data_IF_179449001281
#
_entry.id   IF_179449001281
#
_cell.length_a   1.000
_cell.length_b   1.000
_cell.length_c   1.000
_cell.angle_alpha   90.00
_cell.angle_beta   90.00
_cell.angle_gamma   90.00
#
_symmetry.space_group_name_H-M   'P 1'
#
loop_
_entity.id
_entity.type
_entity.pdbx_description
1 polymer ?
#
# COMPACT_ATOMS: atom_id res chain seq x y z
N UNK A 1 -23.70 -4.08 21.77
CA UNK A 1 -22.49 -3.65 22.28
C UNK A 1 -22.07 -2.26 22.99
N UNK A 2 -21.01 -1.65 23.61
CA UNK A 2 -21.02 -0.71 24.47
C UNK A 2 -20.32 0.41 23.00
N UNK A 3 -21.25 1.41 22.77
CA UNK A 3 -20.92 3.15 22.34
C UNK A 3 -21.06 4.06 23.29
N UNK A 4 -19.82 5.17 22.73
CA UNK A 4 -20.05 6.12 23.21
C UNK A 4 -21.29 6.95 23.09
N UNK A 5 -21.16 7.28 24.31
CA UNK A 5 -22.56 8.53 24.33
C UNK A 5 -23.14 9.74 23.58
N UNK A 6 -22.10 10.31 22.94
CA UNK A 6 -22.31 11.10 22.07
C UNK A 6 -22.56 11.05 20.53
N UNK A 7 -23.27 12.32 19.67
CA UNK A 7 -23.21 12.25 17.88
C UNK A 7 -22.48 13.20 17.75
N UNK A 8 -21.89 14.29 18.24
CA UNK A 8 -21.09 15.33 17.91
C UNK A 8 -20.11 14.95 18.74
N UNK A 9 -18.71 14.96 18.32
CA UNK A 9 -17.60 15.36 18.99
C UNK A 9 -17.44 16.26 19.94
N UNK A 10 -17.76 17.36 19.72
CA UNK A 10 -17.75 18.36 21.15
C UNK A 10 -18.82 18.09 22.35
N UNK A 11 -19.43 16.98 21.98
CA UNK A 11 -20.34 16.65 23.10
C UNK A 11 -19.56 15.48 24.15
N UNK A 12 -18.36 14.62 23.68
CA UNK A 12 -18.02 13.69 24.32
C UNK A 12 -17.37 14.18 25.58
N UNK A 13 -17.39 13.23 26.13
CA UNK A 13 -17.05 12.95 27.81
C UNK A 13 -15.37 12.30 27.68
N UNK A 14 -14.39 12.65 28.42
CA UNK A 14 -13.29 12.00 28.90
C UNK A 14 -13.07 10.41 28.51
N UNK A 15 -14.35 10.10 29.54
CA UNK A 15 -14.82 8.40 29.11
C UNK A 15 -14.93 8.07 27.82
N UNK A 16 -15.85 8.46 27.19
CA UNK A 16 -15.84 8.58 25.82
C UNK A 16 -14.40 7.91 24.56
N UNK A 17 -13.66 9.32 24.77
CA UNK A 17 -12.29 9.42 23.97
C UNK A 17 -11.90 8.07 24.51
N UNK A 18 -11.54 7.98 26.24
CA UNK A 18 -10.57 6.79 26.06
C UNK A 18 -11.52 5.70 25.72
N UNK A 19 -12.80 5.41 25.88
CA UNK A 19 -13.33 4.31 25.53
C UNK A 19 -12.83 4.42 23.96
N UNK A 20 -12.91 5.39 23.16
CA UNK A 20 -12.58 4.94 21.76
C UNK A 20 -11.03 4.80 21.37
N UNK A 21 -10.83 5.47 22.26
CA UNK A 21 -8.98 5.36 22.08
C UNK A 21 -8.50 3.64 22.27
N UNK A 22 -9.05 3.14 23.22
CA UNK A 22 -9.17 1.49 23.35
C UNK A 22 -9.45 0.74 22.38
N UNK A 23 -10.80 1.04 21.73
CA UNK A 23 -11.13 0.58 20.21
C UNK A 23 -10.46 0.77 19.28
N UNK A 24 -9.32 1.39 19.12
CA UNK A 24 -8.71 2.31 17.92
C UNK A 24 -7.45 1.88 17.82
N UNK A 25 -7.20 1.18 19.38
CA UNK A 25 -5.73 0.19 19.53
C UNK A 25 -6.21 -1.00 19.36
N UNK A 26 -6.83 -1.22 19.46
CA UNK A 26 -7.10 -2.49 19.21
C UNK A 26 -7.26 -2.81 18.03
N UNK A 27 -8.20 -2.20 17.22
CA UNK A 27 -8.14 -2.34 15.92
C UNK A 27 -7.12 -1.90 14.50
N UNK A 28 -6.23 -0.82 15.19
CA UNK A 28 -4.69 -0.57 14.90
C UNK A 28 -3.93 -2.58 14.79
N UNK A 29 -4.16 -2.64 15.63
CA UNK A 29 -3.30 -4.66 16.04
C UNK A 29 -3.48 -5.04 15.11
N UNK A 30 -4.89 -5.34 14.31
CA UNK A 30 -5.40 -6.12 13.43
C UNK A 30 -5.31 -5.52 11.86
N UNK A 31 -4.32 -4.81 11.49
CA UNK A 31 -4.17 -4.09 10.53
C UNK A 31 -3.69 -5.14 9.27
N UNK A 32 -2.73 -5.92 9.92
CA UNK A 32 -2.44 -7.17 9.12
C UNK A 32 -2.97 -7.71 8.17
N UNK A 33 -4.18 -8.24 9.27
CA UNK A 33 -5.42 -8.97 8.76
C UNK A 33 -5.58 -8.53 7.63
N UNK A 34 -6.92 -7.52 8.08
CA UNK A 34 -7.50 -6.82 7.21
C UNK A 34 -6.27 -6.09 5.70
N UNK A 35 -5.20 -6.06 5.86
CA UNK A 35 -4.68 -6.12 4.49
C UNK A 35 -4.31 -6.85 3.71
N UNK A 36 -3.82 -8.67 4.26
CA UNK A 36 -3.98 -9.90 3.92
C UNK A 36 -5.84 -10.14 3.48
N UNK A 37 -6.62 -9.68 4.04
CA UNK A 37 -7.90 -10.02 3.16
C UNK A 37 -8.15 -9.16 1.93
N UNK A 38 -7.83 -7.57 2.31
CA UNK A 38 -7.91 -6.91 0.40
C UNK A 38 -6.94 -7.22 -0.41
N UNK A 39 -5.73 -7.75 -0.06
CA UNK A 39 -5.11 -8.73 -1.32
C UNK A 39 -5.78 -9.50 -1.35
N UNK A 40 -6.23 -10.62 -1.08
CA UNK A 40 -6.47 -11.95 -1.65
C UNK A 40 -7.71 -11.38 -3.07
N UNK A 41 -8.32 -10.39 -2.52
CA UNK A 41 -9.32 -9.80 -3.36
C UNK A 41 -8.86 -9.67 -4.82
N UNK A 42 -8.08 -9.26 -4.93
CA UNK A 42 -6.93 -8.65 -6.16
C UNK A 42 -6.64 -9.87 -7.28
N UNK A 43 -7.51 -10.61 -7.47
CA UNK A 43 -7.94 -11.74 -8.42
C UNK A 43 -8.43 -10.95 -9.80
N UNK A 44 -9.24 -10.69 -9.57
CA UNK A 44 -10.12 -9.95 -10.37
C UNK A 44 -10.27 -8.63 -11.04
N UNK A 45 -9.19 -8.07 -10.36
CA UNK A 45 -9.48 -6.48 -10.41
C UNK A 45 -8.31 -5.94 -11.56
N UNK A 46 -8.02 -4.85 -12.26
CA UNK A 46 -7.42 -4.32 -13.49
C UNK A 46 -7.13 -5.06 -14.30
N UNK A 47 -7.58 -5.79 -15.48
CA UNK A 47 -7.53 -6.27 -16.35
C UNK A 47 -6.14 -6.91 -17.45
N UNK A 48 -6.16 -7.72 -18.12
CA UNK A 48 -5.33 -7.13 -19.60
C UNK A 48 -3.45 -7.71 -19.35
N UNK A 49 -3.23 -8.02 -17.93
CA UNK A 49 -2.01 -8.65 -17.87
C UNK A 49 -1.93 -10.18 -17.71
N UNK A 50 -0.92 -10.71 -18.04
CA UNK A 50 -1.01 -12.39 -18.05
C UNK A 50 -1.36 -12.73 -16.58
N UNK A 51 -0.80 -12.08 -15.75
CA UNK A 51 -1.41 -12.56 -14.30
C UNK A 51 -2.20 -11.65 -13.65
N UNK A 52 -2.91 -12.19 -12.60
CA UNK A 52 -3.40 -11.35 -11.55
C UNK A 52 -3.00 -10.30 -11.13
N UNK A 53 -3.11 -9.25 -10.30
CA UNK A 53 -2.93 -8.52 -9.39
C UNK A 53 -2.28 -9.04 -8.23
N UNK A 54 -2.93 -9.82 -7.61
CA UNK A 54 -2.30 -10.86 -6.38
C UNK A 54 -1.29 -12.19 -7.00
N UNK A 55 -1.20 -12.46 -8.04
CA UNK A 55 0.16 -12.97 -8.44
C UNK A 55 0.79 -12.73 -8.80
N UNK A 56 0.88 -11.12 -9.50
CA UNK A 56 2.15 -10.81 -9.35
C UNK A 56 2.61 -9.71 -8.06
N UNK A 57 1.86 -9.48 -7.29
CA UNK A 57 2.58 -9.07 -5.87
C UNK A 57 3.17 -10.11 -4.85
N UNK A 58 2.16 -11.38 -5.50
CA UNK A 58 3.22 -12.70 -4.56
C UNK A 58 4.34 -12.95 -5.60
N UNK A 59 4.47 -12.87 -6.76
CA UNK A 59 6.02 -13.08 -7.20
C UNK A 59 6.98 -11.95 -7.24
N UNK A 60 6.44 -10.71 -7.28
CA UNK A 60 7.58 -9.57 -6.65
C UNK A 60 8.07 -10.06 -5.33
N UNK A 61 7.33 -10.72 -4.19
CA UNK A 61 7.42 -10.35 -3.26
C UNK A 61 8.36 -12.06 -3.31
N UNK A 62 8.28 -12.43 -3.72
CA UNK A 62 9.14 -13.76 -4.01
C UNK A 62 10.37 -13.39 -4.34
N UNK A 63 10.51 -12.69 -5.66
CA UNK A 63 11.69 -12.03 -6.40
C UNK A 63 12.43 -11.87 -5.22
N UNK A 64 11.75 -11.03 -4.33
CA UNK A 64 12.59 -10.00 -3.55
C UNK A 64 13.37 -11.08 -2.14
N UNK A 65 12.84 -12.16 -1.78
CA UNK A 65 13.13 -13.46 -0.99
C UNK A 65 14.30 -13.88 -1.21
N UNK A 66 13.97 -14.40 -2.85
CA UNK A 66 15.07 -14.96 -3.36
C UNK A 66 17.05 -14.04 -3.74
N UNK A 67 16.45 -12.81 -3.53
CA UNK A 67 17.44 -11.85 -4.07
C UNK A 67 18.48 -11.89 -2.23
N UNK A 68 17.18 -12.52 -1.41
CA UNK A 68 18.05 -11.84 -0.02
C UNK A 68 17.94 -10.64 0.41
N UNK A 69 16.51 -9.65 0.02
CA UNK A 69 16.13 -8.76 0.25
C UNK A 69 15.62 -8.89 1.81
N UNK A 70 15.41 -7.56 2.81
CA UNK A 70 15.56 -7.75 4.28
C UNK A 70 14.02 -7.82 4.14
N UNK A 71 13.24 -8.31 5.85
CA UNK A 71 12.13 -8.79 5.35
C UNK A 71 10.93 -7.32 5.42
N UNK A 72 11.60 -6.02 6.00
CA UNK A 72 11.06 -4.79 5.40
C UNK A 72 10.80 -4.58 4.26
N UNK A 73 11.83 -4.75 3.13
CA UNK A 73 11.49 -5.01 1.42
C UNK A 73 10.81 -5.77 1.13
N UNK A 74 10.74 -7.21 1.36
CA UNK A 74 10.01 -8.38 1.28
C UNK A 74 8.12 -7.64 1.25
N UNK A 75 8.07 -7.32 2.54
CA UNK A 75 6.42 -6.26 2.37
C UNK A 75 6.27 -5.57 2.14
N UNK A 76 7.33 -4.64 1.54
CA UNK A 76 6.80 -3.30 0.58
C UNK A 76 6.70 -4.18 -0.68
N UNK A 77 7.52 -4.81 -1.11
CA UNK A 77 7.16 -4.90 -2.45
C UNK A 77 5.75 -6.35 -2.51
N UNK A 78 5.55 -6.55 -1.45
CA UNK A 78 4.71 -7.28 -1.48
C UNK A 78 3.06 -6.91 -2.17
N UNK A 79 3.02 -5.52 -1.51
CA UNK A 79 2.40 -4.38 -1.22
C UNK A 79 2.34 -3.16 -1.84
N UNK A 80 3.54 -2.96 -2.74
CA UNK A 80 3.66 -2.16 -3.57
C UNK A 80 2.87 -1.62 -4.56
N UNK A 81 1.50 -2.67 -5.13
CA UNK A 81 0.55 -2.63 -6.18
C UNK A 81 -0.68 -2.67 -5.17
N UNK A 82 -0.80 -2.46 -4.08
CA UNK A 82 -2.37 -2.66 -3.66
C UNK A 82 -3.00 -1.48 -3.67
N UNK A 83 -2.68 -0.24 -4.04
CA UNK A 83 -3.25 0.87 -4.68
C UNK A 83 -4.37 1.07 -5.78
N UNK A 84 -3.86 -0.38 -6.84
CA UNK A 84 -4.50 -0.24 -7.99
C UNK A 84 -6.14 -0.48 -8.14
N UNK A 85 -6.39 -1.21 -7.12
CA UNK A 85 -8.07 -1.18 -7.07
C UNK A 85 -8.95 0.15 -6.99
N UNK A 86 -8.36 1.13 -5.49
CA UNK A 86 -9.15 2.48 -5.04
C UNK A 86 -8.40 3.60 -5.44
N UNK A 87 -6.96 3.49 -5.59
CA UNK A 87 -5.83 4.54 -6.46
C UNK A 87 -5.51 4.14 -7.73
N UNK A 88 -6.05 3.78 -8.70
CA UNK A 88 -5.10 3.65 -10.16
C UNK A 88 -4.41 4.79 -10.87
N UNK A 89 -4.76 5.97 -9.96
CA UNK A 89 -3.91 7.22 -10.34
C UNK A 89 -3.03 7.34 -9.89
N UNK A 90 -2.68 7.08 -8.60
CA UNK A 90 -1.56 6.97 -7.52
C UNK A 90 -1.30 6.25 -6.52
N UNK A 91 -1.75 4.83 -7.41
CA UNK A 91 -1.44 3.85 -6.78
C UNK A 91 0.44 3.66 -5.70
N UNK A 92 0.98 4.43 -6.63
CA UNK A 92 2.29 4.23 -5.80
C UNK A 92 2.13 5.48 -4.39
N UNK A 93 1.46 6.35 -4.46
CA UNK A 93 1.20 7.17 -3.07
C UNK A 93 0.28 6.26 -2.28
N UNK A 94 -0.69 5.72 -2.74
CA UNK A 94 -1.45 4.70 -1.56
C UNK A 94 -1.00 4.06 -1.13
N UNK A 95 0.18 2.91 -1.31
CA UNK A 95 0.83 1.83 -1.45
C UNK A 95 1.71 2.38 -0.10
N UNK A 96 2.88 3.33 -0.08
CA UNK A 96 4.00 3.78 0.56
C UNK A 96 2.97 4.96 1.67
N UNK A 97 1.59 4.96 1.17
CA UNK A 97 1.31 6.06 3.12
C UNK A 97 0.42 4.54 3.31
N UNK A 98 0.24 3.65 3.06
CA UNK A 98 -0.10 2.41 4.13
C UNK A 98 1.16 1.56 4.70
N UNK A 99 2.42 1.57 4.06
CA UNK A 99 3.49 1.37 4.72
C UNK A 99 4.38 2.22 5.68
N UNK A 100 4.07 3.61 5.61
CA UNK A 100 4.63 4.34 6.20
C UNK A 100 4.80 4.20 7.77
N UNK A 101 4.15 4.13 8.53
CA UNK A 101 4.15 3.81 9.79
C UNK A 101 5.23 2.59 10.05
N UNK A 102 5.43 1.67 9.18
CA UNK A 102 5.85 -0.17 9.26
C UNK A 102 7.53 0.37 8.77
N UNK A 103 7.74 1.06 7.72
CA UNK A 103 9.10 0.84 6.98
C UNK A 103 10.30 2.30 7.40
N UNK A 104 11.53 1.80 6.97
CA UNK A 104 12.02 3.43 6.64
C UNK A 104 11.87 4.18 5.92
N UNK A 105 12.51 5.32 5.53
CA UNK A 105 12.18 6.31 4.69
C UNK A 105 12.62 6.30 3.89
N UNK A 106 13.65 5.40 3.25
CA UNK A 106 14.49 4.91 2.10
C UNK A 106 13.22 4.38 1.39
N UNK A 107 13.03 2.97 2.27
CA UNK A 107 11.58 1.75 1.68
C UNK A 107 10.56 2.57 1.22
N UNK A 108 10.01 3.46 1.73
CA UNK A 108 8.89 4.19 1.86
C UNK A 108 8.77 5.30 0.23
N UNK A 109 10.65 5.76 0.05
CA UNK A 109 10.48 6.74 -0.74
C UNK A 109 10.39 5.82 -2.37
N UNK A 110 10.94 4.56 -2.07
CA UNK A 110 11.12 3.43 -3.29
C UNK A 110 9.25 3.46 -3.46
N UNK A 111 8.80 3.13 -2.67
CA UNK A 111 7.59 2.34 -3.19
C UNK A 111 7.10 3.97 -3.76
N UNK A 112 7.01 4.67 -2.85
CA UNK A 112 6.41 6.11 -3.59
C UNK A 112 6.41 6.60 -4.87
N UNK A 113 7.77 6.74 -5.11
CA UNK A 113 8.40 6.25 -6.48
C UNK A 113 8.76 5.91 -7.63
N UNK A 114 7.65 4.33 -7.53
CA UNK A 114 7.83 3.03 -8.15
C UNK A 114 7.26 3.54 -9.68
N UNK A 115 6.05 3.93 -9.23
CA UNK A 115 5.52 4.28 -10.92
C UNK A 115 5.76 5.18 -11.48
N UNK A 116 6.84 6.20 -10.78
CA UNK A 116 7.55 6.95 -11.85
C UNK A 116 8.82 6.57 -12.51
N UNK A 117 9.37 5.39 -11.79
CA UNK A 117 10.36 4.74 -12.53
C UNK A 117 9.68 3.84 -13.78
N UNK A 118 8.48 2.95 -13.75
CA UNK A 118 7.40 2.05 -14.49
C UNK A 118 7.59 3.38 -15.68
N UNK A 119 6.87 4.81 -15.50
CA UNK A 119 7.14 5.69 -16.73
C UNK A 119 7.66 5.39 -17.42
N UNK A 120 9.02 4.61 -17.07
CA UNK A 120 10.15 4.92 -18.54
C UNK A 120 9.73 4.48 -19.34
N UNK A 121 8.69 3.22 -19.33
CA UNK A 121 8.36 2.13 -20.31
C UNK A 121 7.02 2.87 -21.38
N UNK A 122 6.44 3.91 -20.46
CA UNK A 122 5.24 3.82 -20.99
C UNK A 122 5.23 5.70 -21.65
N UNK A 123 6.40 5.92 -21.40
CA UNK A 123 6.51 7.29 -21.83
C UNK A 123 6.12 7.44 -23.36
N UNK A 124 7.04 7.27 -24.07
CA UNK A 124 6.75 7.08 -25.60
C UNK A 124 5.19 6.90 -26.05
N UNK A 125 4.48 6.62 -24.91
CA UNK A 125 2.97 5.95 -25.34
C UNK A 125 2.25 7.79 -24.54
N UNK A 126 2.72 7.63 -23.39
CA UNK A 126 1.79 8.56 -22.87
C UNK A 126 2.47 10.17 -22.40
N UNK A 127 3.75 9.92 -22.30
CA UNK A 127 4.61 11.39 -22.39
C UNK A 127 5.65 11.33 -23.03
N UNK A 128 6.08 12.37 -23.66
CA UNK A 128 6.59 12.83 -24.75
C UNK A 128 7.83 14.12 -23.40
N UNK A 129 7.76 14.30 -22.70
CA UNK A 129 8.45 15.34 -21.92
C UNK A 129 9.07 15.12 -20.80
N UNK A 130 8.73 13.70 -20.41
CA UNK A 130 8.86 12.68 -19.15
C UNK A 130 10.42 13.18 -18.94
N UNK A 131 10.70 13.88 -17.87
CA UNK A 131 12.21 13.09 -17.90
C UNK A 131 12.79 12.24 -16.55
N UNK A 132 13.51 11.01 -16.55
CA UNK A 132 12.99 9.68 -16.00
C UNK A 132 14.70 9.46 -15.35
N UNK A 133 15.11 8.32 -14.16
CA UNK A 133 16.35 8.27 -14.16
C UNK A 133 17.00 7.38 -15.25
N UNK A 134 18.04 7.68 -15.82
CA UNK A 134 18.64 6.92 -16.62
C UNK A 134 18.79 5.20 -16.34
N UNK A 135 18.72 4.84 -15.08
CA UNK A 135 18.44 3.41 -14.57
C UNK A 135 17.35 2.99 -14.22
N UNK A 136 16.16 2.18 -15.31
CA UNK A 136 15.21 1.85 -14.48
C UNK A 136 14.69 0.89 -13.93
N UNK A 137 14.10 0.82 -12.97
CA UNK A 137 13.95 -0.64 -12.27
C UNK A 137 12.21 -1.18 -12.59
N UNK A 138 12.39 -2.29 -12.23
CA UNK A 138 11.42 -3.07 -12.74
C UNK A 138 11.05 -3.71 -11.74
#
# INVERSE_FOLDING_TARGET
>A
MKKVSFTEMKKGTKEDYLFLDKHEKEYVDHTAERIIKFMSGLTTTLEGYQVSRLEHSLQSATRAERAGESEEMIVATLLHDIGDELAPMNHSEYAATILKPYVSEKTHWIIEKHGEFQAYYYAPVSYTHLTLPTTPYV
#
